data_IF_127155055145
#
_entry.id   IF_127155055145
#
_cell.length_a   1.000
_cell.length_b   1.000
_cell.length_c   1.000
_cell.angle_alpha   90.00
_cell.angle_beta   90.00
_cell.angle_gamma   90.00
#
_symmetry.space_group_name_H-M   'P 1'
#
loop_
_entity.id
_entity.type
_entity.pdbx_description
1 polymer ?
#
# COMPACT_ATOMS: atom_id res chain seq x y z
N UNK A 1 19.59 7.76 53.47
CA UNK A 1 17.95 8.26 52.49
C UNK A 1 18.48 9.54 51.86
N UNK A 2 18.85 9.20 50.40
CA UNK A 2 18.94 10.39 49.87
C UNK A 2 18.04 10.61 48.65
N UNK A 3 17.31 11.65 48.67
CA UNK A 3 16.58 11.90 47.37
C UNK A 3 17.55 12.30 45.89
N UNK A 4 16.56 11.41 45.12
CA UNK A 4 17.15 12.04 43.79
C UNK A 4 16.13 13.13 43.17
N UNK A 5 16.29 13.71 42.41
CA UNK A 5 15.30 14.60 42.12
C UNK A 5 14.87 14.20 40.29
N UNK A 6 13.55 14.24 40.41
CA UNK A 6 12.99 13.74 39.15
C UNK A 6 13.30 14.71 38.01
N UNK A 7 13.91 14.31 37.02
CA UNK A 7 14.03 14.94 35.54
C UNK A 7 12.74 14.56 35.29
N UNK A 8 12.26 15.96 34.70
CA UNK A 8 11.20 16.05 33.46
C UNK A 8 11.54 15.79 32.34
N UNK A 9 10.93 13.99 31.88
CA UNK A 9 11.48 13.73 30.96
C UNK A 9 10.59 14.72 29.78
N UNK A 10 11.34 15.82 29.17
CA UNK A 10 11.10 16.11 27.69
C UNK A 10 10.21 15.38 26.82
N UNK A 11 9.08 15.51 26.64
CA UNK A 11 8.51 14.21 25.96
C UNK A 11 9.40 14.22 24.56
N UNK A 12 10.30 12.99 24.35
CA UNK A 12 10.43 12.33 22.79
C UNK A 12 9.26 12.63 21.61
N UNK A 13 9.10 13.24 20.60
CA UNK A 13 8.12 13.83 19.60
C UNK A 13 7.87 12.18 19.58
N UNK A 14 6.47 11.13 19.96
CA UNK A 14 5.87 10.25 19.38
C UNK A 14 6.14 9.45 18.46
N UNK A 15 7.12 9.23 17.59
CA UNK A 15 6.81 8.93 16.23
C UNK A 15 5.73 7.87 15.55
N UNK A 16 5.25 8.01 14.94
CA UNK A 16 3.83 7.42 14.17
C UNK A 16 4.21 5.80 13.85
N UNK A 17 3.26 4.92 14.10
CA UNK A 17 3.24 3.69 14.14
C UNK A 17 2.97 3.27 12.66
N UNK A 18 4.23 2.10 11.98
CA UNK A 18 3.27 2.09 10.78
C UNK A 18 3.24 0.60 10.43
N UNK A 19 2.77 -0.16 9.34
CA UNK A 19 3.22 -1.42 8.87
C UNK A 19 3.28 -1.62 7.59
N UNK A 20 4.14 -2.53 7.20
CA UNK A 20 4.32 -3.19 5.80
C UNK A 20 3.68 -4.39 5.35
N UNK A 21 3.45 -4.58 4.35
CA UNK A 21 3.70 -5.48 3.87
C UNK A 21 4.56 -6.40 3.24
N UNK A 22 5.15 -7.48 3.54
CA UNK A 22 5.82 -7.91 2.37
C UNK A 22 5.77 -10.20 1.91
N UNK A 23 6.61 -10.31 1.31
CA UNK A 23 6.46 -11.32 0.56
C UNK A 23 6.97 -12.35 1.20
N UNK A 24 6.38 -12.85 1.27
CA UNK A 24 6.76 -14.28 2.52
C UNK A 24 7.99 -14.76 2.13
N UNK A 25 9.01 -14.88 3.70
CA UNK A 25 10.15 -14.69 3.37
C UNK A 25 11.30 -13.63 3.37
N UNK A 26 10.40 -12.22 3.06
CA UNK A 26 11.46 -11.27 2.83
C UNK A 26 10.83 -10.35 4.10
N UNK A 27 10.43 -10.83 5.05
CA UNK A 27 10.34 -9.70 6.63
C UNK A 27 11.43 -9.53 6.85
N UNK A 28 12.51 -11.04 7.20
CA UNK A 28 13.67 -10.36 7.73
C UNK A 28 15.01 -9.36 7.29
N UNK A 29 14.51 -8.85 5.60
CA UNK A 29 15.13 -8.19 4.82
C UNK A 29 14.56 -6.57 5.21
N UNK A 30 13.17 -6.85 5.18
CA UNK A 30 12.65 -5.19 5.42
C UNK A 30 12.88 -4.88 7.15
N UNK A 31 12.65 -6.04 8.00
CA UNK A 31 13.05 -5.83 9.26
C UNK A 31 14.48 -5.03 9.49
N UNK A 32 15.53 -5.67 8.56
CA UNK A 32 16.85 -4.57 8.63
C UNK A 32 16.89 -3.22 7.99
N UNK A 33 15.75 -3.32 6.99
CA UNK A 33 16.18 -1.94 5.90
C UNK A 33 15.19 -1.00 6.70
N UNK A 34 14.19 -1.22 7.67
CA UNK A 34 13.61 0.12 8.13
C UNK A 34 13.83 0.48 9.19
N UNK A 35 15.49 -0.61 10.28
CA UNK A 35 16.38 -0.35 10.81
C UNK A 35 17.09 0.72 10.42
N UNK A 36 17.86 0.28 9.47
CA UNK A 36 19.44 0.82 8.94
C UNK A 36 18.39 2.30 8.31
N UNK A 37 17.62 1.75 7.50
CA UNK A 37 17.15 2.88 6.68
C UNK A 37 16.51 4.53 7.34
N UNK A 38 15.50 3.99 8.66
CA UNK A 38 14.07 4.90 8.69
C UNK A 38 14.50 5.15 10.35
N UNK A 39 15.68 4.33 10.90
CA UNK A 39 15.87 4.10 12.52
C UNK A 39 15.02 3.78 13.25
N UNK A 40 14.42 2.76 12.47
CA UNK A 40 13.16 2.55 13.05
C UNK A 40 13.01 1.89 14.79
N UNK A 41 12.37 1.82 15.44
CA UNK A 41 12.03 1.53 16.50
C UNK A 41 10.57 0.43 17.02
N UNK A 42 10.78 0.07 18.08
CA UNK A 42 9.70 -1.77 18.42
C UNK A 42 9.28 -2.14 16.75
N UNK A 43 10.27 -2.55 16.36
CA UNK A 43 10.22 -3.36 15.01
C UNK A 43 10.02 -5.13 15.58
N UNK A 44 8.56 -5.24 15.11
CA UNK A 44 7.57 -6.81 15.21
C UNK A 44 7.25 -7.21 14.05
N UNK A 45 7.36 -8.77 13.62
CA UNK A 45 6.86 -8.81 12.37
C UNK A 45 5.84 -10.10 12.84
N UNK A 46 5.17 -10.40 11.76
CA UNK A 46 4.08 -11.73 11.39
C UNK A 46 4.29 -11.72 10.24
N UNK A 47 3.82 -13.49 9.90
CA UNK A 47 3.83 -13.68 8.74
C UNK A 47 3.23 -12.41 7.81
N UNK A 48 3.73 -12.07 6.71
CA UNK A 48 3.46 -11.40 5.39
C UNK A 48 3.25 -9.56 6.32
N UNK A 49 3.88 -9.53 7.42
CA UNK A 49 3.87 -8.13 7.51
C UNK A 49 4.67 -7.81 8.67
N UNK A 50 5.36 -6.53 8.70
CA UNK A 50 6.31 -6.02 10.08
C UNK A 50 6.06 -4.50 9.98
N UNK A 51 5.76 -4.32 11.60
CA UNK A 51 5.31 -2.83 12.30
C UNK A 51 6.93 -2.27 12.73
N UNK A 52 6.79 -1.14 12.70
CA UNK A 52 7.11 -0.38 13.45
C UNK A 52 7.23 0.85 14.09
N UNK A 53 7.95 1.70 14.75
CA UNK A 53 7.92 3.38 14.70
C UNK A 53 8.74 3.96 14.02
N UNK A 54 8.59 4.99 13.48
CA UNK A 54 9.48 5.89 13.38
C UNK A 54 9.57 7.83 13.05
N UNK A 55 10.37 8.21 13.06
CA UNK A 55 9.90 9.84 12.74
C UNK A 55 10.33 10.02 11.54
N UNK A 56 10.94 9.35 10.23
CA UNK A 56 11.26 9.80 9.20
C UNK A 56 10.11 9.98 8.41
N UNK A 57 10.45 10.90 7.26
CA UNK A 57 9.56 11.80 6.25
C UNK A 57 9.04 10.87 5.39
N UNK A 58 7.78 11.13 4.54
CA UNK A 58 7.75 10.48 3.39
C UNK A 58 8.36 9.67 2.20
N UNK A 59 9.61 10.76 1.75
CA UNK A 59 10.38 10.85 1.27
C UNK A 59 11.63 9.69 1.39
N UNK A 60 12.07 9.25 3.08
CA UNK A 60 12.59 8.19 3.06
C UNK A 60 11.67 6.63 3.42
N UNK A 61 10.68 7.06 3.74
CA UNK A 61 9.21 5.67 3.60
C UNK A 61 9.20 5.61 2.00
N UNK A 62 9.60 6.33 1.08
CA UNK A 62 8.90 6.03 -0.26
C UNK A 62 10.54 5.24 -1.17
N UNK A 63 11.66 5.14 -0.24
CA UNK A 63 12.49 4.55 -0.54
C UNK A 63 12.64 3.15 -0.15
N UNK A 64 11.76 2.96 0.63
CA UNK A 64 11.65 1.14 0.75
C UNK A 64 11.52 0.60 -0.56
N UNK A 65 12.61 -0.72 -0.08
CA UNK A 65 12.52 -1.79 -1.31
C UNK A 65 12.20 -3.11 -1.46
N UNK A 66 12.10 -3.59 0.07
CA UNK A 66 11.73 -4.97 0.10
C UNK A 66 10.10 -4.78 0.77
N UNK A 67 9.63 -3.64 0.96
CA UNK A 67 8.31 -3.10 1.11
C UNK A 67 7.25 -3.74 -0.16
N UNK A 68 5.79 -4.23 0.37
CA UNK A 68 4.78 -4.19 -0.69
C UNK A 68 4.19 -3.09 -0.60
N UNK A 69 3.75 -2.77 0.12
CA UNK A 69 2.82 -1.46 0.37
C UNK A 69 2.88 -1.10 2.12
N UNK A 70 2.93 0.18 2.25
CA UNK A 70 2.70 0.78 2.97
C UNK A 70 2.05 1.29 4.02
N UNK A 71 1.17 1.43 5.46
CA UNK A 71 0.23 1.75 5.89
C UNK A 71 0.86 2.48 7.22
N UNK A 72 -0.02 3.44 7.81
CA UNK A 72 0.06 3.80 8.65
C UNK A 72 -1.08 3.18 10.13
N UNK A 73 -0.21 2.95 11.23
CA UNK A 73 -1.57 1.38 11.85
C UNK A 73 -2.20 2.63 13.10
N UNK A 74 -3.49 2.14 12.58
CA UNK A 74 -4.33 2.63 13.65
C UNK A 74 -4.60 1.59 14.84
N UNK A 75 -4.96 0.34 14.75
CA UNK A 75 -4.73 -0.56 15.77
C UNK A 75 -4.39 -1.92 15.38
N UNK A 76 -4.26 -2.89 15.95
CA UNK A 76 -3.39 -3.28 15.89
C UNK A 76 -4.22 -4.84 17.47
N UNK A 77 -4.82 -5.78 17.02
CA UNK A 77 -5.05 -6.67 18.64
C UNK A 77 -5.35 -8.19 17.68
N UNK A 78 -5.72 -9.06 18.80
CA UNK A 78 -5.81 -10.15 18.74
C UNK A 78 -6.77 -10.14 17.80
N UNK A 79 -6.99 -11.52 17.58
CA UNK A 79 -7.98 -11.80 16.75
C UNK A 79 -9.47 -12.29 17.43
N UNK A 80 -10.41 -12.68 16.28
CA UNK A 80 -11.50 -12.45 16.97
C UNK A 80 -12.03 -14.00 17.37
N UNK A 81 -12.22 -14.55 18.35
CA UNK A 81 -12.77 -15.94 18.69
C UNK A 81 -14.07 -16.45 17.17
N UNK A 82 -13.61 -16.82 16.35
CA UNK A 82 -14.86 -17.67 15.62
C UNK A 82 -15.24 -19.12 15.62
N UNK A 83 -14.67 -19.50 16.27
CA UNK A 83 -15.01 -21.26 16.57
C UNK A 83 -15.92 -21.33 17.89
N UNK A 84 -15.97 -20.45 18.52
CA UNK A 84 -17.21 -20.76 19.62
C UNK A 84 -18.08 -19.39 19.77
N UNK A 85 -18.33 -18.39 18.73
CA UNK A 85 -19.02 -17.39 18.79
C UNK A 85 -19.88 -17.23 17.59
N UNK A 86 -21.77 -16.89 17.90
CA UNK A 86 -22.60 -17.04 16.98
C UNK A 86 -22.00 -15.34 15.72
N UNK A 87 -22.22 -15.77 14.56
CA UNK A 87 -22.11 -14.55 13.47
C UNK A 87 -22.38 -13.40 13.95
N UNK A 88 -23.72 -12.80 14.95
CA UNK A 88 -24.00 -11.61 15.84
C UNK A 88 -22.87 -11.20 16.43
N UNK A 89 -22.75 -11.62 17.47
CA UNK A 89 -21.31 -11.47 18.20
C UNK A 89 -20.22 -10.89 17.74
N UNK A 90 -19.57 -11.77 16.22
CA UNK A 90 -18.22 -11.25 15.84
C UNK A 90 -18.67 -10.24 15.23
N UNK A 91 -20.12 -9.91 14.93
CA UNK A 91 -20.26 -8.39 14.40
C UNK A 91 -20.03 -7.27 15.13
N UNK A 92 -20.79 -7.65 16.65
CA UNK A 92 -20.63 -6.58 17.58
C UNK A 92 -18.96 -6.58 17.96
N UNK A 93 -18.04 -7.56 17.68
CA UNK A 93 -16.72 -7.19 18.02
C UNK A 93 -16.00 -6.01 17.02
N UNK A 94 -16.46 -6.52 15.85
CA UNK A 94 -16.13 -6.01 14.26
C UNK A 94 -16.43 -4.07 14.41
N UNK A 95 -17.86 -4.37 15.24
CA UNK A 95 -18.02 -2.41 15.42
C UNK A 95 -17.33 -2.23 16.54
N UNK A 96 -16.86 -2.66 17.42
CA UNK A 96 -16.09 -2.16 18.75
C UNK A 96 -14.66 -1.68 18.28
N UNK A 97 -14.12 -2.24 17.16
CA UNK A 97 -12.78 -2.23 16.32
C UNK A 97 -13.19 -0.28 16.23
N UNK A 98 -13.88 -0.23 15.61
CA UNK A 98 -14.42 1.23 15.39
C UNK A 98 -14.82 2.16 16.83
N UNK A 99 -15.47 1.80 17.33
CA UNK A 99 -16.36 2.21 18.27
C UNK A 99 -15.47 2.41 19.88
N UNK A 100 -15.01 1.50 19.98
CA UNK A 100 -14.03 1.41 21.26
C UNK A 100 -12.96 2.34 21.26
N UNK A 101 -12.39 2.95 20.69
CA UNK A 101 -11.28 3.92 20.78
C UNK A 101 -11.17 4.78 19.54
N UNK A 102 -12.08 5.73 19.37
CA UNK A 102 -12.71 6.83 18.35
C UNK A 102 -11.30 7.92 18.38
N UNK A 103 -10.68 7.99 19.66
CA UNK A 103 -9.01 9.22 19.68
C UNK A 103 -8.11 8.27 18.98
N UNK A 104 -7.71 7.46 18.72
CA UNK A 104 -6.91 6.59 18.05
C UNK A 104 -7.37 6.60 16.18
N UNK A 105 -8.60 6.73 16.06
CA UNK A 105 -8.91 6.68 14.76
C UNK A 105 -8.43 8.56 14.42
N UNK A 106 -9.05 9.34 15.51
CA UNK A 106 -8.79 10.79 15.10
C UNK A 106 -7.53 11.37 14.35
N UNK A 107 -6.75 10.86 15.66
CA UNK A 107 -5.16 10.84 15.94
C UNK A 107 -4.43 10.38 14.69
N UNK A 108 -4.74 9.31 14.13
CA UNK A 108 -3.99 8.34 12.85
C UNK A 108 -4.66 9.13 11.27
N UNK A 109 -6.10 9.98 11.52
CA UNK A 109 -6.07 10.26 10.69
C UNK A 109 -5.51 12.17 10.25
N UNK A 110 -5.05 12.86 11.11
CA UNK A 110 -4.72 14.08 12.11
C UNK A 110 -3.60 13.33 11.49
N UNK A 111 -2.44 12.26 11.76
CA UNK A 111 -1.20 12.22 11.45
C UNK A 111 -1.28 12.21 9.56
N UNK A 112 -2.30 11.23 9.27
CA UNK A 112 -2.14 11.24 7.66
C UNK A 112 -2.46 12.00 6.83
N UNK A 113 -3.42 13.03 7.12
CA UNK A 113 -3.48 14.62 6.54
C UNK A 113 -2.34 15.38 6.72
N UNK A 114 -1.55 15.39 7.82
CA UNK A 114 -0.42 15.82 7.78
C UNK A 114 0.64 15.32 6.76
N UNK A 115 0.45 13.92 6.59
CA UNK A 115 1.92 13.28 5.93
C UNK A 115 1.12 13.94 4.30
N UNK A 116 0.05 13.96 3.96
CA UNK A 116 -0.45 14.41 2.47
C UNK A 116 -0.19 15.85 2.31
N UNK A 117 0.00 16.54 3.35
CA UNK A 117 -0.06 18.11 2.96
C UNK A 117 1.62 18.40 2.81
N UNK A 118 2.29 17.72 3.33
CA UNK A 118 3.64 17.60 3.27
C UNK A 118 4.15 17.34 2.09
N UNK A 119 3.22 16.29 1.07
CA UNK A 119 3.63 15.53 -0.01
C UNK A 119 3.21 16.76 -0.89
N UNK A 120 2.51 17.19 -0.83
CA UNK A 120 1.56 18.28 -1.70
C UNK A 120 2.49 19.92 -1.93
N UNK A 121 2.76 19.61 -0.43
CA UNK A 121 3.78 21.03 -0.58
C UNK A 121 5.24 20.97 -0.85
N UNK A 122 5.92 19.73 -1.00
CA UNK A 122 7.01 19.64 -1.64
C UNK A 122 6.89 19.39 -3.27
N UNK A 123 5.65 18.73 -3.78
CA UNK A 123 5.16 18.58 -5.13
C UNK A 123 5.44 20.41 -5.58
N UNK A 124 4.96 20.98 -5.07
CA UNK A 124 4.38 22.42 -5.47
C UNK A 124 6.29 22.82 -5.19
N UNK A 125 7.18 23.10 -4.40
CA UNK A 125 8.03 23.45 -4.41
C UNK A 125 9.29 22.80 -5.49
N UNK A 126 9.15 21.56 -5.55
CA UNK A 126 10.22 20.97 -7.25
C UNK A 126 9.42 21.57 -8.37
N UNK A 127 8.33 22.12 -8.28
CA UNK A 127 8.09 22.43 -9.89
C UNK A 127 8.51 24.03 -9.99
N UNK A 128 8.47 24.56 -8.55
CA UNK A 128 9.06 26.23 -8.76
C UNK A 128 9.91 26.10 -8.88
N UNK A 129 11.02 24.92 -8.37
CA UNK A 129 12.46 25.04 -8.90
C UNK A 129 12.77 24.48 -10.03
N UNK A 130 12.31 24.36 -10.69
CA UNK A 130 12.15 23.62 -11.93
C UNK A 130 12.29 24.84 -13.08
N UNK A 131 13.31 25.84 -13.46
CA UNK A 131 13.69 26.87 -14.22
C UNK A 131 13.18 26.01 -15.67
N UNK A 132 12.45 27.21 -16.38
CA UNK A 132 11.84 26.74 -17.52
C UNK A 132 12.80 27.28 -18.44
N UNK A 133 13.95 26.90 -18.95
CA UNK A 133 14.83 27.01 -19.49
C UNK A 133 14.22 26.62 -21.49
N UNK A 134 13.78 28.07 -22.09
CA UNK A 134 12.98 27.15 -23.23
C UNK A 134 13.71 26.39 -24.09
N UNK A 135 13.32 25.62 -24.64
CA UNK A 135 13.84 24.94 -25.78
C UNK A 135 12.23 24.43 -26.77
N UNK A 136 12.23 24.86 -28.08
CA UNK A 136 11.21 25.28 -28.74
C UNK A 136 10.20 23.40 -28.86
N UNK A 137 8.79 23.74 -28.83
CA UNK A 137 8.45 22.33 -28.29
C UNK A 137 8.09 22.00 -29.92
N UNK A 138 8.31 21.06 -30.57
CA UNK A 138 7.64 20.73 -31.39
C UNK A 138 6.17 19.84 -31.54
N UNK A 139 5.08 19.88 -31.93
CA UNK A 139 3.54 19.37 -31.85
C UNK A 139 3.51 17.72 -31.80
N UNK A 140 4.38 16.97 -31.74
CA UNK A 140 4.44 15.83 -30.80
C UNK A 140 3.95 15.12 -29.94
N UNK A 141 4.85 16.08 -29.29
CA UNK A 141 4.57 15.92 -27.68
C UNK A 141 3.21 16.36 -26.84
N UNK A 142 2.56 16.82 -27.66
CA UNK A 142 0.86 16.62 -26.95
C UNK A 142 0.09 15.48 -27.76
N UNK A 143 0.56 14.86 -28.56
CA UNK A 143 0.07 13.51 -29.14
C UNK A 143 0.44 12.50 -28.41
N UNK A 144 1.51 12.52 -27.99
CA UNK A 144 2.34 11.18 -27.00
C UNK A 144 1.57 11.78 -25.67
N UNK A 145 0.97 12.52 -25.09
CA UNK A 145 0.18 12.38 -23.92
C UNK A 145 -1.10 12.20 -23.86
N UNK A 146 -2.05 12.36 -24.95
CA UNK A 146 -3.28 11.89 -24.75
C UNK A 146 -3.45 10.34 -25.36
N UNK A 147 -2.30 9.78 -26.06
CA UNK A 147 -1.80 8.13 -26.38
C UNK A 147 -1.85 7.38 -25.28
N UNK A 148 -1.37 8.21 -24.50
CA UNK A 148 -0.82 7.30 -23.27
C UNK A 148 -1.85 7.53 -21.98
N UNK A 149 -2.76 8.45 -22.14
CA UNK A 149 -4.08 8.49 -20.84
C UNK A 149 -5.26 7.34 -21.52
N UNK A 150 -5.27 7.54 -22.48
CA UNK A 150 -6.29 6.39 -23.80
C UNK A 150 -6.00 5.22 -23.32
N UNK A 151 -4.46 4.80 -23.85
CA UNK A 151 -4.43 3.45 -23.78
C UNK A 151 -4.01 2.86 -22.08
N UNK A 152 -4.16 3.86 -20.91
CA UNK A 152 -3.95 3.45 -19.51
C UNK A 152 -5.51 3.21 -19.06
N UNK A 153 -6.62 4.00 -20.11
CA UNK A 153 -7.52 3.71 -19.50
C UNK A 153 -8.45 2.36 -20.43
N UNK A 154 -7.87 1.91 -21.53
CA UNK A 154 -8.02 0.85 -22.04
C UNK A 154 -7.45 -0.69 -21.24
N UNK A 155 -6.36 -0.69 -20.34
CA UNK A 155 -5.74 -1.86 -20.05
C UNK A 155 -6.68 -1.73 -18.38
N UNK A 156 -6.98 -0.95 -18.05
CA UNK A 156 -7.65 -0.66 -16.88
C UNK A 156 -9.65 -1.46 -16.94
N UNK A 157 -9.89 -1.18 -18.15
CA UNK A 157 -11.39 -1.72 -18.57
C UNK A 157 -11.03 -3.27 -19.02
N UNK A 158 -10.21 -3.71 -19.66
CA UNK A 158 -9.40 -4.68 -20.11
C UNK A 158 -9.32 -6.10 -18.96
N UNK A 159 -8.90 -5.00 -17.68
CA UNK A 159 -8.79 -6.21 -16.52
C UNK A 159 -9.90 -6.29 -15.52
N UNK A 160 -11.12 -5.38 -16.15
CA UNK A 160 -12.15 -5.19 -14.93
C UNK A 160 -12.95 -6.38 -15.56
N UNK A 161 -12.92 -6.20 -17.56
CA UNK A 161 -14.29 -7.06 -17.88
C UNK A 161 -13.73 -8.79 -17.93
N UNK A 162 -12.33 -8.77 -17.90
CA UNK A 162 -11.68 -10.12 -17.86
C UNK A 162 -12.36 -10.82 -16.40
N UNK A 163 -12.16 -10.18 -15.07
CA UNK A 163 -12.85 -10.40 -14.00
C UNK A 163 -14.29 -10.72 -13.89
N UNK A 164 -14.89 -10.09 -14.75
CA UNK A 164 -16.77 -10.01 -14.90
C UNK A 164 -17.10 -11.44 -15.37
N UNK A 165 -16.13 -11.72 -16.46
CA UNK A 165 -16.44 -13.23 -17.38
C UNK A 165 -16.11 -14.30 -16.29
N UNK A 166 -15.41 -13.86 -15.23
CA UNK A 166 -14.88 -15.35 -14.50
C UNK A 166 -15.96 -15.74 -12.94
N UNK A 167 -16.87 -14.43 -13.02
CA UNK A 167 -17.68 -14.24 -11.91
C UNK A 167 -19.10 -15.04 -12.81
N UNK A 168 -19.06 -14.48 -14.11
CA UNK A 168 -20.49 -14.96 -14.65
C UNK A 168 -20.65 -16.55 -14.96
N UNK A 169 -19.56 -17.31 -14.92
CA UNK A 169 -19.46 -18.63 -15.61
C UNK A 169 -19.24 -19.20 -14.26
N UNK A 170 -18.80 -18.64 -12.89
CA UNK A 170 -19.16 -19.32 -11.86
C UNK A 170 -21.10 -19.04 -10.56
N UNK A 171 -21.40 -18.17 -11.79
CA UNK A 171 -23.05 -17.72 -11.24
C UNK A 171 -24.03 -18.42 -11.83
N UNK A 172 -24.06 -20.00 -12.97
CA UNK A 172 -24.64 -19.86 -13.56
C UNK A 172 -25.49 -21.03 -12.85
N UNK A 173 -25.12 -21.61 -11.91
CA UNK A 173 -25.11 -22.97 -11.54
C UNK A 173 -25.93 -22.44 -9.69
N UNK A 174 -27.04 -21.66 -9.77
CA UNK A 174 -27.99 -21.90 -8.53
C UNK A 174 -28.84 -20.84 -8.69
N UNK A 175 -30.19 -21.31 -9.50
CA UNK A 175 -31.50 -19.69 -9.66
C UNK A 175 -31.77 -19.58 -8.80
N UNK A 176 -32.36 -18.15 -8.89
CA UNK A 176 -34.09 -17.57 -8.45
C UNK A 176 -35.04 -17.72 -7.29
N UNK A 177 -34.69 -16.19 -6.52
CA UNK A 177 -35.93 -15.88 -6.10
C UNK A 177 -36.06 -14.56 -6.08
N UNK A 178 -37.85 -14.15 -6.35
CA UNK A 178 -37.62 -12.70 -6.86
C UNK A 178 -38.05 -11.73 -5.48
N UNK A 179 -37.96 -11.21 -5.07
CA UNK A 179 -39.61 -9.88 -5.08
C UNK A 179 -38.81 -8.52 -4.86
N UNK A 180 -39.61 -7.48 -5.68
CA UNK A 180 -39.94 -6.07 -5.24
C UNK A 180 -39.94 -5.67 -3.88
N UNK A 181 -39.24 -4.26 -4.01
CA UNK A 181 -39.58 -3.12 -3.86
C UNK A 181 -39.56 -2.68 -1.94
N UNK A 182 -39.20 -1.14 -1.67
CA UNK A 182 -39.95 0.10 -2.53
C UNK A 182 -38.43 1.14 -1.55
N UNK A 183 -38.39 2.13 -2.00
CA UNK A 183 -37.85 3.70 -1.45
C UNK A 183 -38.81 4.12 -0.61
N UNK A 184 -37.99 5.05 0.23
CA UNK A 184 -38.20 6.07 0.81
C UNK A 184 -37.01 6.93 1.70
N UNK A 185 -36.83 8.14 0.75
CA UNK A 185 -36.14 9.08 1.72
C UNK A 185 -36.84 9.97 2.52
N UNK A 186 -36.05 10.90 3.82
CA UNK A 186 -36.59 11.57 4.09
C UNK A 186 -35.28 12.44 4.64
N UNK A 187 -35.64 13.98 4.26
CA UNK A 187 -34.69 14.94 4.61
C UNK A 187 -35.35 15.26 5.71
N UNK A 188 -34.51 16.09 6.58
CA UNK A 188 -34.91 17.67 7.81
C UNK A 188 -33.67 18.31 8.13
N UNK A 189 -34.16 19.71 7.43
CA UNK A 189 -33.01 20.61 7.81
C UNK A 189 -33.76 21.21 8.76
N UNK A 190 -32.79 22.15 10.21
CA UNK A 190 -32.75 23.46 10.45
C UNK A 190 -32.70 23.73 11.63
N UNK A 191 -31.41 24.85 12.45
CA UNK A 191 -31.45 25.42 12.65
C UNK A 191 -29.98 25.99 13.38
N UNK A 192 -29.29 26.89 12.86
CA UNK A 192 -27.77 27.70 13.32
C UNK A 192 -28.09 28.25 14.69
N UNK A 193 -26.88 28.49 15.52
CA UNK A 193 -26.57 29.05 16.04
C UNK A 193 -24.94 28.99 16.31
N UNK A 194 -24.44 29.76 15.71
CA UNK A 194 -22.46 30.34 15.67
C UNK A 194 -21.73 29.24 16.99
N UNK A 195 -20.73 28.98 15.99
CA UNK A 195 -19.64 27.89 16.05
C UNK A 195 -18.38 28.65 15.93
N UNK A 196 -17.29 28.76 16.48
CA UNK A 196 -16.28 29.18 16.35
C UNK A 196 -15.37 27.88 16.02
N UNK A 197 -15.14 27.94 13.99
CA UNK A 197 -14.10 27.31 13.49
C UNK A 197 -13.94 25.72 13.56
N UNK A 198 -14.88 25.02 13.17
CA UNK A 198 -14.80 23.67 13.65
C UNK A 198 -14.96 23.13 11.73
N UNK A 199 -14.47 23.61 11.41
CA UNK A 199 -14.32 23.29 9.44
C UNK A 199 -13.52 22.34 9.12
N UNK A 200 -13.99 21.70 8.43
CA UNK A 200 -13.59 20.16 7.41
C UNK A 200 -13.38 18.57 8.07
N UNK A 201 -14.38 18.14 8.88
CA UNK A 201 -14.18 16.42 9.07
C UNK A 201 -15.28 16.08 8.23
N UNK A 202 -16.31 16.24 8.33
CA UNK A 202 -17.66 15.96 7.74
C UNK A 202 -17.68 16.07 6.52
N UNK A 203 -17.28 16.30 5.96
CA UNK A 203 -17.02 15.83 4.15
C UNK A 203 -15.77 15.11 3.69
N UNK A 204 -15.04 14.57 4.17
CA UNK A 204 -14.67 13.25 4.14
C UNK A 204 -15.31 12.33 3.31
N UNK A 205 -14.39 11.67 2.32
CA UNK A 205 -15.10 10.78 2.01
C UNK A 205 -14.25 9.20 1.83
N UNK A 206 -15.00 8.10 1.82
CA UNK A 206 -13.77 6.80 2.07
C UNK A 206 -14.31 5.58 1.89
N UNK A 207 -13.59 4.90 1.40
CA UNK A 207 -13.79 3.73 1.28
C UNK A 207 -13.04 2.35 2.35
N UNK A 208 -13.84 1.24 2.72
CA UNK A 208 -12.97 0.03 3.19
C UNK A 208 -12.54 -0.62 2.30
N UNK A 209 -11.26 -0.82 2.74
CA UNK A 209 -10.69 -2.75 1.83
C UNK A 209 -10.29 -3.42 2.41
N UNK A 210 -11.05 -4.69 3.30
CA UNK A 210 -11.19 -5.72 3.87
C UNK A 210 -10.43 -6.97 3.18
N UNK A 211 -9.05 -7.74 3.86
CA UNK A 211 -8.70 -8.64 3.57
C UNK A 211 -9.44 -9.86 5.09
N UNK A 212 -10.07 -10.75 4.30
CA UNK A 212 -10.56 -11.77 5.31
C UNK A 212 -9.28 -13.18 5.07
N UNK A 213 -8.94 -13.89 6.11
CA UNK A 213 -8.32 -15.22 6.01
C UNK A 213 -8.69 -15.99 7.23
N UNK A 214 -8.28 -17.43 6.89
CA UNK A 214 -8.52 -18.53 8.14
C UNK A 214 -9.90 -18.56 8.03
N UNK A 215 -10.18 -19.08 9.51
CA UNK A 215 -11.71 -19.03 9.61
C UNK A 215 -12.49 -18.18 9.43
N UNK A 216 -12.16 -16.65 9.94
CA UNK A 216 -12.55 -15.49 9.41
C UNK A 216 -13.35 -15.63 8.48
N UNK A 217 -12.41 -15.88 6.87
CA UNK A 217 -12.70 -15.90 5.39
C UNK A 217 -13.62 -16.97 5.43
N UNK A 218 -13.73 -17.77 5.96
CA UNK A 218 -15.12 -19.18 6.02
C UNK A 218 -16.05 -18.88 6.38
N UNK A 219 -16.18 -17.67 7.00
CA UNK A 219 -17.37 -17.36 8.07
C UNK A 219 -18.19 -16.22 7.37
N UNK A 220 -16.90 -14.77 7.19
CA UNK A 220 -17.48 -13.90 6.54
C UNK A 220 -16.75 -13.59 5.11
N UNK A 221 -17.71 -13.12 4.17
CA UNK A 221 -17.15 -12.59 3.10
C UNK A 221 -16.37 -11.04 3.19
N UNK A 222 -15.55 -10.58 2.34
CA UNK A 222 -14.65 -9.37 3.02
C UNK A 222 -15.57 -8.27 2.34
N UNK A 223 -16.61 -8.01 1.20
CA UNK A 223 -17.66 -7.44 1.46
C UNK A 223 -18.71 -7.22 2.46
N UNK A 224 -19.29 -8.10 3.77
CA UNK A 224 -20.03 -8.05 4.42
C UNK A 224 -18.93 -7.54 5.73
N UNK A 225 -17.94 -7.74 5.75
CA UNK A 225 -17.14 -7.11 7.04
C UNK A 225 -16.97 -6.06 6.24
N UNK A 226 -16.31 -5.09 5.53
CA UNK A 226 -16.60 -4.00 4.41
C UNK A 226 -17.57 -3.27 4.51
N UNK A 227 -18.71 -3.76 4.70
CA UNK A 227 -20.03 -3.15 4.87
C UNK A 227 -20.41 -2.93 6.28
N UNK A 228 -20.16 -4.00 7.39
CA UNK A 228 -20.70 -3.55 8.89
C UNK A 228 -19.30 -2.60 9.31
N UNK A 229 -18.06 -2.94 8.96
CA UNK A 229 -16.85 -1.36 9.17
C UNK A 229 -17.44 -0.18 8.56
N UNK A 230 -17.80 -0.14 7.45
CA UNK A 230 -18.26 1.17 7.06
C UNK A 230 -19.24 2.04 7.66
N UNK A 231 -20.45 0.88 7.59
CA UNK A 231 -21.58 1.53 8.47
C UNK A 231 -21.06 2.22 10.11
N UNK A 232 -20.35 1.22 10.49
CA UNK A 232 -19.86 1.46 11.84
C UNK A 232 -19.28 3.04 11.89
N UNK A 233 -18.04 2.89 11.13
CA UNK A 233 -17.33 4.32 10.68
C UNK A 233 -18.63 5.97 10.33
N UNK A 234 -19.48 5.53 8.80
CA UNK A 234 -20.28 6.42 8.81
C UNK A 234 -21.52 6.72 10.02
N UNK A 235 -21.75 6.49 10.93
CA UNK A 235 -22.21 6.21 12.95
C UNK A 235 -21.61 7.19 13.20
N UNK A 236 -20.13 6.62 13.32
CA UNK A 236 -19.14 7.34 14.37
C UNK A 236 -18.51 8.22 14.03
N UNK A 237 -18.48 8.79 13.09
CA UNK A 237 -17.70 10.07 12.34
C UNK A 237 -18.84 10.72 11.26
N UNK A 238 -19.42 10.20 11.24
CA UNK A 238 -20.33 10.92 10.03
C UNK A 238 -19.64 10.99 8.51
N UNK A 239 -18.51 10.44 8.40
CA UNK A 239 -17.98 10.20 7.16
C UNK A 239 -19.08 9.74 5.73
N UNK A 240 -18.60 9.80 4.38
CA UNK A 240 -19.40 9.07 3.41
C UNK A 240 -18.77 8.29 2.76
N UNK A 241 -19.63 7.19 2.59
CA UNK A 241 -18.94 6.27 1.94
C UNK A 241 -18.75 6.39 0.47
N UNK A 242 -17.88 6.33 -0.56
CA UNK A 242 -17.58 6.74 -1.63
C UNK A 242 -16.41 5.49 -2.42
N UNK A 243 -17.02 4.35 -2.64
CA UNK A 243 -16.66 3.39 -3.20
C UNK A 243 -15.73 3.50 -4.38
N UNK A 244 -15.87 4.56 -5.55
CA UNK A 244 -15.41 4.63 -6.44
C UNK A 244 -14.21 5.99 -6.56
N UNK A 245 -14.10 7.01 -5.82
CA UNK A 245 -12.96 8.28 -5.72
C UNK A 245 -13.02 8.92 -4.26
N UNK A 246 -12.60 7.58 -3.24
CA UNK A 246 -12.50 7.91 -1.75
C UNK A 246 -11.43 9.23 -1.90
N UNK A 247 -11.65 9.88 -0.80
CA UNK A 247 -10.83 10.75 -0.10
C UNK A 247 -9.76 9.92 0.68
N UNK A 248 -10.55 8.91 1.59
CA UNK A 248 -9.31 8.36 2.81
C UNK A 248 -10.10 6.67 1.83
N UNK A 249 -8.76 5.79 1.67
CA UNK A 249 -8.63 4.43 2.01
C UNK A 249 -8.40 3.75 3.57
N UNK A 250 -9.37 3.06 3.83
CA UNK A 250 -8.93 2.47 5.27
C UNK A 250 -8.83 0.64 4.80
N UNK A 251 -7.65 0.46 5.45
CA UNK A 251 -7.38 -1.38 4.93
C UNK A 251 -7.84 -1.78 6.40
N UNK A 252 -8.43 -3.09 6.30
CA UNK A 252 -8.31 -4.02 6.72
C UNK A 252 -8.26 -5.27 6.74
N UNK A 253 -7.34 -6.13 7.90
CA UNK A 253 -7.02 -7.58 7.62
C UNK A 253 -7.01 -8.05 8.94
N UNK A 254 -8.28 -9.08 8.59
CA UNK A 254 -8.69 -9.75 9.82
C UNK A 254 -8.30 -11.50 9.49
N UNK A 255 -7.33 -11.92 10.50
CA UNK A 255 -7.31 -12.99 10.22
C UNK A 255 -7.15 -14.03 12.04
N UNK A 256 -6.70 -15.22 11.71
CA UNK A 256 -6.79 -15.87 12.93
C UNK A 256 -5.94 -16.19 13.82
N UNK A 257 -5.04 -15.18 13.79
CA UNK A 257 -3.76 -14.62 14.19
C UNK A 257 -3.82 -13.23 14.87
N UNK A 258 -4.26 -12.43 14.38
CA UNK A 258 -4.45 -11.05 14.40
C UNK A 258 -5.92 -10.27 13.57
N UNK A 259 -6.01 -9.07 14.28
CA UNK A 259 -6.40 -7.79 13.49
C UNK A 259 -6.08 -6.78 13.37
N UNK A 260 -5.88 -6.47 12.05
CA UNK A 260 -5.33 -4.79 12.00
C UNK A 260 -5.87 -3.73 10.75
N UNK A 261 -6.04 -2.87 11.20
CA UNK A 261 -6.56 -1.75 10.81
C UNK A 261 -5.08 -0.55 10.70
N UNK A 262 -5.09 0.28 9.00
CA UNK A 262 -4.40 1.05 9.23
C UNK A 262 -4.90 1.79 7.65
N UNK A 263 -4.26 3.00 7.17
CA UNK A 263 -4.42 3.79 6.37
C UNK A 263 -3.46 3.42 5.26
N UNK A 264 -3.49 3.11 4.05
CA UNK A 264 -2.30 2.87 3.24
C UNK A 264 -2.16 4.46 2.79
N UNK A 265 -0.30 4.91 3.08
CA UNK A 265 0.07 6.03 3.00
C UNK A 265 0.27 6.36 1.52
N UNK A 266 0.50 4.87 0.01
CA UNK A 266 0.58 5.03 -0.81
C UNK A 266 -0.22 4.98 -1.54
N UNK A 267 -1.14 5.61 -2.80
CA UNK A 267 -1.68 4.90 -3.92
C UNK A 267 -1.32 3.74 -4.10
N UNK A 268 -0.09 3.83 -5.12
CA UNK A 268 0.39 2.78 -5.66
C UNK A 268 1.49 2.43 -4.54
N UNK A 269 1.56 0.75 -5.10
CA UNK A 269 2.23 0.07 -4.32
C UNK A 269 3.51 0.38 -3.81
N UNK A 270 4.55 0.01 -2.96
CA UNK A 270 6.28 0.32 -3.11
C UNK A 270 6.66 -0.35 -3.79
N UNK A 271 6.23 -1.69 -3.92
CA UNK A 271 6.79 -2.66 -5.23
C UNK A 271 6.62 -2.04 -6.64
N UNK A 272 5.64 -1.80 -7.00
CA UNK A 272 5.45 -0.71 -7.90
C UNK A 272 6.78 0.37 -8.46
N UNK A 273 7.90 0.17 -8.90
CA UNK A 273 8.90 0.96 -9.49
C UNK A 273 8.47 1.35 -11.09
N UNK A 274 8.54 2.95 -10.91
CA UNK A 274 8.39 3.84 -11.83
C UNK A 274 9.29 3.72 -13.09
N UNK A 275 10.56 2.48 -12.72
CA UNK A 275 11.60 2.56 -13.40
C UNK A 275 11.39 1.70 -13.72
N UNK A 276 10.55 0.14 -13.53
CA UNK A 276 10.27 -0.62 -14.02
C UNK A 276 9.34 -0.40 -15.04
N UNK A 277 9.31 -0.74 -16.17
CA UNK A 277 8.65 -0.22 -17.41
C UNK A 277 8.10 -1.68 -17.83
N UNK A 278 8.32 -3.07 -17.93
CA UNK A 278 8.03 -4.15 -18.43
C UNK A 278 7.76 -5.33 -16.82
N UNK A 279 6.93 -5.67 -16.29
CA UNK A 279 7.59 -6.73 -15.24
C UNK A 279 7.81 -7.75 -15.61
N UNK A 280 9.22 -8.34 -15.07
CA UNK A 280 10.00 -9.45 -14.59
C UNK A 280 9.36 -10.56 -13.19
N UNK A 281 11.06 -10.45 -12.54
CA UNK A 281 10.96 -11.01 -11.25
C UNK A 281 10.22 -9.37 -10.58
N UNK A 282 9.64 -10.45 -9.45
CA UNK A 282 8.83 -8.62 -8.59
C UNK A 282 9.93 -8.22 -7.96
N UNK A 283 9.53 -6.67 -7.96
CA UNK A 283 10.99 -5.69 -7.76
C UNK A 283 11.53 -6.03 -5.84
N UNK A 284 10.28 -6.19 -5.02
CA UNK A 284 11.01 -6.60 -4.08
C UNK A 284 12.06 -7.77 -4.10
N UNK A 285 11.02 -9.11 -4.60
CA UNK A 285 12.09 -9.82 -4.10
C UNK A 285 13.68 -9.96 -5.08
N UNK A 286 14.01 -9.14 -6.49
CA UNK A 286 14.49 -8.55 -7.49
C UNK A 286 16.20 -7.99 -6.38
N UNK A 287 15.46 -7.16 -5.79
CA UNK A 287 16.02 -6.25 -5.03
C UNK A 287 16.90 -7.08 -3.62
N UNK A 288 15.93 -7.62 -2.91
CA UNK A 288 16.34 -8.67 -1.84
C UNK A 288 17.44 -9.79 -2.50
N UNK A 289 17.54 -10.15 -3.50
CA UNK A 289 18.82 -10.84 -4.23
C UNK A 289 19.69 -10.41 -4.86
N UNK A 290 20.20 -8.92 -5.01
CA UNK A 290 20.79 -8.44 -5.37
C UNK A 290 21.48 -7.78 -3.88
N UNK A 291 20.81 -7.10 -2.62
CA UNK A 291 21.21 -7.42 -1.35
C UNK A 291 22.36 -8.58 -0.95
N UNK A 292 21.94 -9.35 -1.08
CA UNK A 292 22.56 -10.82 -0.52
C UNK A 292 23.95 -11.02 -1.75
N UNK A 293 23.68 -10.68 -2.73
CA UNK A 293 25.13 -10.68 -3.92
C UNK A 293 26.21 -9.58 -2.99
N UNK A 294 26.74 -9.04 -2.46
CA UNK A 294 27.37 -8.14 -1.15
C UNK A 294 28.03 -7.39 -2.45
N UNK A 295 27.18 -6.90 -3.41
CA UNK A 295 28.13 -5.78 -4.22
C UNK A 295 28.84 -4.89 -4.27
N UNK A 296 30.30 -4.50 -4.03
CA UNK A 296 30.99 -3.96 -3.62
C UNK A 296 31.30 -2.61 -5.08
N UNK A 297 31.71 -1.48 -4.63
CA UNK A 297 31.74 -0.68 -5.50
C UNK A 297 32.73 -0.57 -6.29
N UNK A 298 32.51 -0.46 -7.54
CA UNK A 298 33.63 -1.00 -8.96
C UNK A 298 33.43 -2.16 -9.41
N UNK A 299 32.21 -3.03 -9.08
CA UNK A 299 31.84 -4.43 -8.84
C UNK A 299 31.38 -4.47 -10.38
N UNK A 300 31.72 -5.55 -11.48
CA UNK A 300 31.24 -6.01 -12.50
C UNK A 300 29.73 -6.94 -12.06
N UNK A 301 28.75 -6.81 -12.32
CA UNK A 301 27.71 -7.20 -12.31
C UNK A 301 26.97 -8.10 -13.43
N UNK A 302 26.97 -9.38 -13.70
CA UNK A 302 26.59 -10.21 -14.98
C UNK A 302 25.83 -10.94 -14.40
N UNK A 303 23.90 -11.21 -14.78
CA UNK A 303 23.44 -11.80 -14.94
C UNK A 303 23.01 -12.16 -16.73
N UNK A 304 24.19 -13.85 -16.41
CA UNK A 304 23.79 -14.37 -17.83
C UNK A 304 22.62 -14.54 -18.76
N UNK A 305 21.41 -14.71 -17.33
CA UNK A 305 20.03 -15.22 -17.94
C UNK A 305 19.21 -14.54 -17.48
N UNK A 306 19.71 -13.32 -17.51
CA UNK A 306 18.95 -12.00 -16.91
C UNK A 306 17.39 -11.21 -17.36
N UNK A 307 16.59 -12.57 -18.38
CA UNK A 307 15.89 -12.33 -19.32
C UNK A 307 15.38 -10.71 -19.40
N UNK A 308 14.24 -10.06 -18.89
CA UNK A 308 14.04 -8.46 -18.42
C UNK A 308 15.06 -7.95 -17.32
N UNK A 309 16.09 -8.43 -16.96
CA UNK A 309 17.05 -7.73 -16.65
C UNK A 309 16.65 -6.71 -14.89
N UNK A 310 15.32 -7.57 -14.35
CA UNK A 310 15.30 -6.75 -12.92
C UNK A 310 15.83 -6.60 -11.73
N UNK A 311 16.35 -7.52 -11.53
CA UNK A 311 17.72 -7.86 -10.97
C UNK A 311 18.87 -7.14 -11.11
N UNK A 312 19.21 -6.74 -12.41
CA UNK A 312 20.65 -6.00 -12.60
C UNK A 312 20.06 -4.41 -12.76
N UNK A 313 18.30 -4.44 -12.37
CA UNK A 313 17.55 -3.31 -12.71
C UNK A 313 17.58 -2.88 -10.94
N UNK A 314 17.71 -3.25 -10.25
CA UNK A 314 17.40 -3.29 -8.51
C UNK A 314 18.51 -2.72 -8.59
N UNK A 315 19.47 -3.56 -8.98
CA UNK A 315 20.88 -3.49 -8.22
C UNK A 315 21.43 -2.14 -8.74
N UNK A 316 21.65 -1.56 -10.36
CA UNK A 316 22.05 -0.84 -10.51
C UNK A 316 21.59 0.32 -9.67
N UNK A 317 19.77 0.07 -9.21
CA UNK A 317 19.32 1.46 -8.67
C UNK A 317 19.65 1.84 -7.25
N UNK A 318 20.15 0.86 -6.48
CA UNK A 318 21.09 0.49 -5.52
C UNK A 318 22.07 0.70 -5.53
N UNK A 319 22.83 0.36 -6.11
CA UNK A 319 24.39 0.96 -5.86
C UNK A 319 25.39 1.26 -7.43
N UNK A 320 24.70 3.13 -7.60
CA UNK A 320 25.17 3.51 -8.68
C UNK A 320 26.74 3.21 -9.13
N UNK A 321 27.29 3.05 -7.98
CA UNK A 321 28.73 3.07 -8.69
C UNK A 321 29.14 1.54 -9.18
N UNK A 322 28.41 0.72 -9.23
CA UNK A 322 28.66 -0.74 -10.15
C UNK A 322 27.83 -0.88 -11.35
N UNK A 323 29.14 -1.64 -12.60
CA UNK A 323 28.86 -1.94 -13.73
C UNK A 323 27.61 -3.15 -13.62
N UNK A 324 26.88 -3.19 -14.05
CA UNK A 324 25.63 -4.10 -14.78
C UNK A 324 25.94 -4.17 -16.20
N UNK A 325 25.75 -5.42 -16.22
CA UNK A 325 26.02 -5.96 -17.75
C UNK A 325 24.30 -7.02 -18.38
N UNK A 326 23.96 -6.16 -19.19
CA UNK A 326 22.85 -7.04 -19.42
C UNK A 326 22.80 -7.70 -21.03
N UNK A 327 23.32 -9.20 -20.92
CA UNK A 327 23.46 -9.52 -22.12
C UNK A 327 22.43 -10.97 -22.12
N UNK A 328 21.65 -10.54 -22.99
CA UNK A 328 20.88 -11.50 -23.76
C UNK A 328 21.41 -12.19 -25.08
N UNK A 329 21.69 -13.15 -24.22
CA UNK A 329 22.22 -14.61 -25.48
C UNK A 329 20.67 -14.71 -25.58
N UNK A 330 19.96 -14.12 -26.62
CA UNK A 330 19.19 -15.18 -27.73
C UNK A 330 19.90 -16.41 -28.21
N UNK A 331 19.64 -17.29 -27.40
CA UNK A 331 19.70 -19.18 -27.88
C UNK A 331 19.07 -19.33 -28.99
N UNK A 332 20.04 -18.63 -30.33
CA UNK A 332 19.63 -19.61 -31.32
C UNK A 332 20.99 -20.05 -31.15
N UNK A 333 20.27 -21.87 -30.80
CA UNK A 333 21.01 -22.90 -30.53
C UNK A 333 22.70 -22.69 -31.66
N UNK A 334 23.37 -22.93 -31.17
CA UNK A 334 24.37 -23.05 -31.98
C UNK A 334 24.40 -24.69 -32.46
N UNK A 335 23.95 -24.96 -34.27
CA UNK A 335 24.00 -25.71 -34.49
C UNK A 335 25.83 -26.42 -34.97
N UNK A 336 26.45 -26.68 -33.94
CA UNK A 336 27.74 -27.37 -34.29
C UNK A 336 28.08 -27.63 -35.43
N UNK A 337 28.37 -26.76 -36.32
CA UNK A 337 28.88 -26.99 -37.51
C UNK A 337 30.28 -27.63 -37.22
N UNK A 338 30.58 -28.63 -37.29
CA UNK A 338 31.86 -29.74 -37.44
C UNK A 338 32.65 -28.77 -38.57
N UNK A 339 33.90 -28.00 -38.39
CA UNK A 339 34.56 -27.28 -39.66
C UNK A 339 35.89 -26.94 -39.06
N UNK A 340 36.81 -27.82 -38.92
CA UNK A 340 38.41 -27.62 -38.96
C UNK A 340 39.14 -26.77 -38.43
N UNK A 341 39.61 -27.24 -37.42
CA UNK A 341 41.16 -26.40 -37.15
C UNK A 341 42.06 -26.33 -38.45
N UNK A 342 43.00 -25.40 -38.63
CA UNK A 342 44.54 -25.14 -38.91
C UNK A 342 44.99 -23.88 -38.50
N UNK A 343 46.40 -23.84 -38.01
CA UNK A 343 47.62 -23.84 -38.27
C UNK A 343 47.79 -23.24 -39.45
#
# INVERSE_FOLDING_TARGET
MAAVPGGRRSGLAAGARFFCTAGRGLEPFLMREVRSRLAATQVEYISGKVFFTTCSDLNMLKKLKSAERLFLLIKKQLPFNVSSVSKGKIFNEMQRLTNDDPESWLNAISIWKNLLELDAKKVKLSQKNANPLKRKVGENDIIAKKLKTERMQEIQEKKECQLEKQIEEETLEQGNFTTKRDKSQEELQNGGAEAVDTHNQNDLTFRVSCRCSGAIAKTFTAQEVGRVIGIALMKQFGWKADLRNPNLEIFIHLSDIYSVVGIPVFRVPLASRAYIKTAGLRSTVAWAMASLAEIKAGAVVLDPMCGLGTILLEAAKEWPNCHCLQKVSILLFPIFHLGKSLS
#
